data_IF_659038652131
#
_entry.id   IF_659038652131
#
_cell.length_a   1.000
_cell.length_b   1.000
_cell.length_c   1.000
_cell.angle_alpha   90.00
_cell.angle_beta   90.00
_cell.angle_gamma   90.00
#
_symmetry.space_group_name_H-M   'P 1'
#
loop_
_entity.id
_entity.type
_entity.pdbx_description
1 polymer ?
#
# COMPACT_ATOMS: atom_id res chain seq x y z
N UNK A 1 -9.02 -5.40 -11.68
CA UNK A 1 -7.68 -5.55 -11.80
C UNK A 1 -7.29 -6.62 -10.54
N UNK A 2 -6.54 -7.52 -10.93
CA UNK A 2 -5.48 -9.02 -10.58
C UNK A 2 -4.72 -8.15 -9.20
N UNK A 3 -5.16 -8.99 -8.23
CA UNK A 3 -4.39 -8.77 -6.55
C UNK A 3 -3.26 -10.06 -6.68
N UNK A 4 -2.21 -9.54 -6.68
CA UNK A 4 -1.39 -10.83 -5.94
C UNK A 4 -0.97 -10.51 -4.66
N UNK A 5 -1.65 -11.51 -3.90
CA UNK A 5 -1.62 -11.96 -2.90
C UNK A 5 0.09 -12.60 -2.13
N UNK A 6 1.36 -11.23 -2.46
CA UNK A 6 2.54 -12.08 -2.14
C UNK A 6 3.24 -13.09 -0.63
N UNK A 7 1.96 -12.91 0.40
CA UNK A 7 2.22 -13.46 1.95
C UNK A 7 1.49 -14.87 1.36
N UNK A 8 2.61 -16.01 2.20
CA UNK A 8 1.91 -16.94 2.24
C UNK A 8 0.75 -17.63 3.04
N UNK A 9 0.06 -18.23 3.19
CA UNK A 9 -1.33 -18.49 3.57
C UNK A 9 -1.98 -18.98 5.07
N UNK A 10 -2.28 -17.90 5.47
CA UNK A 10 -2.55 -17.49 6.93
C UNK A 10 -4.15 -17.23 6.77
N UNK A 11 -5.32 -18.41 6.61
CA UNK A 11 -6.70 -18.26 6.67
C UNK A 11 -7.26 -16.94 6.60
N UNK A 12 -8.07 -16.73 5.66
CA UNK A 12 -9.27 -15.78 5.24
C UNK A 12 -9.70 -15.45 6.48
N UNK A 13 -9.75 -14.03 7.24
CA UNK A 13 -10.56 -13.35 8.14
C UNK A 13 -11.38 -13.20 6.89
N UNK A 14 -12.73 -13.77 6.91
CA UNK A 14 -13.90 -13.20 6.74
C UNK A 14 -13.95 -12.24 5.45
N UNK A 15 -14.18 -12.30 4.19
CA UNK A 15 -14.94 -11.30 3.15
C UNK A 15 -15.47 -10.34 4.33
N UNK A 16 -15.06 -9.01 4.37
CA UNK A 16 -16.26 -8.28 4.88
C UNK A 16 -17.45 -8.04 3.92
N UNK A 17 -17.97 -8.92 4.17
CA UNK A 17 -19.85 -8.84 3.27
C UNK A 17 -20.75 -7.35 3.86
N UNK A 18 -20.41 -6.57 3.78
CA UNK A 18 -21.23 -5.37 3.98
C UNK A 18 -21.75 -5.15 2.03
N UNK A 19 -23.04 -5.11 1.80
CA UNK A 19 -23.53 -4.76 0.19
C UNK A 19 -22.81 -3.55 -0.15
N UNK A 20 -22.64 -4.09 -1.70
CA UNK A 20 -22.09 -2.69 -2.85
C UNK A 20 -20.20 -3.85 -2.67
N UNK A 21 -20.28 -4.03 -4.24
CA UNK A 21 -19.18 -5.03 -4.60
C UNK A 21 -17.73 -4.38 -3.31
N UNK A 22 -17.07 -5.28 -2.75
CA UNK A 22 -16.12 -4.61 -1.94
C UNK A 22 -14.90 -4.13 -2.57
N UNK A 23 -14.52 -3.84 -4.06
CA UNK A 23 -13.00 -3.57 -4.43
C UNK A 23 -11.91 -5.03 -4.26
N UNK A 24 -11.42 -4.77 -4.41
CA UNK A 24 -10.00 -5.88 -4.46
C UNK A 24 -9.23 -5.51 -3.31
N UNK A 25 -9.74 -5.49 -2.08
CA UNK A 25 -8.58 -5.56 -0.54
C UNK A 25 -7.64 -6.21 -0.78
N UNK A 26 -6.78 -6.10 0.25
CA UNK A 26 -5.31 -6.86 0.26
C UNK A 26 -4.99 -6.70 1.82
N UNK A 27 -4.54 -8.01 2.40
CA UNK A 27 -4.14 -8.10 3.76
C UNK A 27 -2.84 -8.34 4.18
N UNK A 28 -2.35 -8.10 5.13
CA UNK A 28 -1.39 -8.75 5.65
C UNK A 28 -0.79 -8.83 6.85
N UNK A 29 0.24 -9.99 7.09
CA UNK A 29 0.47 -10.14 8.51
C UNK A 29 1.17 -9.25 9.36
N UNK A 30 1.23 -8.31 8.88
CA UNK A 30 2.49 -7.28 9.15
C UNK A 30 1.55 -6.80 9.99
N UNK A 31 1.40 -6.80 11.54
CA UNK A 31 0.99 -6.45 12.71
C UNK A 31 0.91 -4.69 13.27
N UNK A 32 2.13 -4.64 12.78
CA UNK A 32 2.82 -3.11 13.21
C UNK A 32 2.77 -2.38 11.71
N UNK A 33 1.45 -2.18 10.75
CA UNK A 33 1.42 -1.64 9.50
C UNK A 33 0.19 -0.50 10.01
N UNK A 34 -0.55 -0.71 11.16
CA UNK A 34 -1.53 0.20 11.58
C UNK A 34 -1.64 0.06 12.59
N UNK A 35 -2.60 0.94 13.33
CA UNK A 35 -3.07 1.64 14.76
C UNK A 35 -2.14 1.71 15.96
N UNK A 36 -2.62 1.20 17.02
CA UNK A 36 -1.26 0.98 18.56
C UNK A 36 -0.32 0.31 17.64
N UNK A 37 -0.05 -0.67 17.32
CA UNK A 37 1.37 -1.15 17.10
C UNK A 37 2.37 -0.42 15.72
N UNK A 38 1.59 0.29 15.09
CA UNK A 38 2.01 1.30 14.36
C UNK A 38 3.00 2.36 15.23
N UNK A 39 1.76 3.13 16.24
CA UNK A 39 1.84 4.41 17.28
C UNK A 39 3.15 4.06 17.80
N UNK A 40 3.09 2.39 18.78
CA UNK A 40 4.08 2.02 19.54
C UNK A 40 5.72 1.68 18.92
N UNK A 41 5.56 1.42 17.92
CA UNK A 41 6.92 1.69 16.92
C UNK A 41 6.85 2.99 16.24
N UNK A 42 7.26 3.53 16.86
CA UNK A 42 7.49 5.28 16.18
C UNK A 42 6.67 5.09 14.53
N UNK A 43 6.24 4.72 14.16
CA UNK A 43 5.15 4.94 13.09
C UNK A 43 6.06 4.06 11.89
N UNK A 44 6.42 4.37 10.61
CA UNK A 44 6.98 3.66 9.78
C UNK A 44 6.55 4.47 8.43
N UNK A 45 7.27 4.25 7.38
CA UNK A 45 7.29 5.11 5.81
C UNK A 45 6.31 3.70 4.92
N UNK A 46 4.95 4.29 4.52
CA UNK A 46 4.45 3.52 3.23
C UNK A 46 4.88 4.62 1.70
N UNK A 47 5.31 3.85 0.69
CA UNK A 47 6.05 4.10 -0.48
C UNK A 47 4.57 3.51 -1.19
N UNK A 48 4.46 4.54 -2.58
CA UNK A 48 3.41 3.83 -3.50
C UNK A 48 4.60 3.66 -4.92
N UNK A 49 4.07 2.68 -5.83
CA UNK A 49 4.61 2.68 -6.92
C UNK A 49 3.13 2.57 -7.98
N UNK A 50 3.40 3.52 -8.75
CA UNK A 50 2.13 3.31 -9.74
C UNK A 50 2.99 3.57 -11.06
N UNK A 51 2.10 2.95 -11.68
CA UNK A 51 2.69 2.63 -13.19
C UNK A 51 1.32 2.24 -14.08
N UNK A 52 1.51 2.13 -15.68
CA UNK A 52 0.90 1.86 -16.33
C UNK A 52 0.79 0.54 -15.97
N UNK A 53 1.36 -0.71 -16.03
CA UNK A 53 0.99 -1.87 -15.78
C UNK A 53 0.47 -2.48 -14.02
N UNK A 54 0.92 -1.75 -13.25
CA UNK A 54 0.49 -1.95 -11.50
C UNK A 54 0.61 -0.73 -10.76
N UNK A 55 -0.28 -1.08 -9.79
CA UNK A 55 -0.49 -0.08 -8.85
C UNK A 55 0.23 -1.25 -7.13
N UNK A 56 2.22 -0.52 -6.91
CA UNK A 56 2.65 -1.28 -5.42
C UNK A 56 2.35 -0.46 -4.32
N UNK A 57 1.86 -1.30 -3.05
CA UNK A 57 2.30 -0.57 -1.62
C UNK A 57 3.24 -1.38 -0.99
N UNK A 58 4.42 -0.39 -0.33
CA UNK A 58 4.82 -1.26 0.73
C UNK A 58 4.67 -0.28 2.02
N UNK A 59 5.07 -1.13 3.12
CA UNK A 59 5.31 -0.78 4.48
C UNK A 59 6.68 -0.67 4.93
N UNK A 60 7.32 0.12 5.11
CA UNK A 60 8.62 0.06 6.13
C UNK A 60 8.10 0.01 7.31
N UNK A 61 8.75 -0.46 8.72
CA UNK A 61 8.58 -0.21 9.94
C UNK A 61 9.41 0.91 9.88
N UNK A 62 9.73 1.63 11.58
CA UNK A 62 10.81 2.86 11.77
C UNK A 62 12.12 1.92 11.59
N UNK A 63 12.22 0.72 11.81
CA UNK A 63 13.77 0.54 12.15
C UNK A 63 14.31 -0.54 10.86
N UNK A 64 13.28 -0.72 9.64
CA UNK A 64 13.36 -1.43 8.61
C UNK A 64 13.43 -0.02 7.23
N UNK A 65 13.33 0.89 7.55
CA UNK A 65 13.53 1.99 6.24
C UNK A 65 14.08 2.05 5.28
N UNK A 66 14.39 1.39 4.04
CA UNK A 66 15.74 1.46 3.11
C UNK A 66 16.21 2.82 3.40
N UNK A 67 17.83 2.50 3.16
CA UNK A 67 18.24 4.08 3.26
C UNK A 67 17.88 4.85 1.56
N UNK A 68 17.52 4.27 1.04
CA UNK A 68 17.53 4.88 -0.49
C UNK A 68 15.84 5.01 -0.81
N UNK A 69 15.28 5.51 0.44
CA UNK A 69 13.89 6.41 0.31
C UNK A 69 14.27 7.44 0.81
N UNK A 70 15.68 8.25 0.92
CA UNK A 70 15.86 9.45 0.59
C UNK A 70 16.74 10.41 -0.77
N UNK A 71 16.81 9.21 -1.63
CA UNK A 71 17.45 9.63 -2.60
C UNK A 71 16.36 10.10 -3.75
N UNK A 72 17.21 11.46 -4.41
CA UNK A 72 16.83 11.70 -5.73
C UNK A 72 16.02 11.12 -6.61
N UNK A 73 17.05 9.64 -6.68
CA UNK A 73 16.33 8.88 -7.58
C UNK A 73 16.16 7.50 -6.86
N UNK A 74 14.62 7.61 -6.63
CA UNK A 74 14.17 6.32 -5.67
C UNK A 74 14.03 5.28 -6.84
N UNK A 75 14.70 3.63 -6.32
CA UNK A 75 14.55 2.75 -6.89
C UNK A 75 13.66 1.62 -5.75
N UNK A 76 12.65 1.20 -6.11
CA UNK A 76 12.12 0.32 -5.58
C UNK A 76 12.27 -0.98 -6.19
N UNK A 77 12.98 -1.04 -6.96
CA UNK A 77 13.48 -2.76 -7.01
C UNK A 77 14.54 -3.13 -6.18
N UNK A 78 15.02 -2.32 -5.27
CA UNK A 78 15.63 -3.15 -3.50
C UNK A 78 14.90 -2.96 -2.56
N UNK A 79 13.56 -2.74 -2.64
CA UNK A 79 12.74 -2.64 -1.80
C UNK A 79 11.80 -4.11 -1.55
N UNK A 80 12.29 -5.06 -2.13
CA UNK A 80 11.58 -6.50 -1.83
C UNK A 80 10.02 -6.69 -2.11
N UNK A 81 9.60 -7.38 -1.74
CA UNK A 81 7.95 -7.54 -2.06
C UNK A 81 7.21 -6.47 -1.32
N UNK A 82 6.15 -6.10 -2.50
CA UNK A 82 5.05 -5.39 -1.63
C UNK A 82 4.17 -6.20 -0.94
N UNK A 83 4.14 -4.89 0.48
CA UNK A 83 2.54 -5.11 0.76
C UNK A 83 1.62 -5.97 0.15
N UNK A 84 1.17 -5.17 -0.87
CA UNK A 84 0.05 -4.99 -1.70
C UNK A 84 0.55 -4.49 -3.45
N UNK A 85 -0.15 -5.08 -3.98
CA UNK A 85 0.03 -5.21 -5.32
C UNK A 85 -1.32 -5.43 -6.48
N UNK A 86 -1.56 -4.64 -7.17
CA UNK A 86 -2.59 -4.39 -7.84
C UNK A 86 -2.15 -4.14 -9.52
N UNK A 87 -2.23 -5.75 -10.22
CA UNK A 87 -1.86 -5.75 -11.33
C UNK A 87 -2.94 -5.24 -12.52
N UNK A 88 -2.45 -5.19 -13.42
CA UNK A 88 -3.31 -4.45 -15.09
C UNK A 88 -3.29 -5.96 -15.47
N UNK A 89 -3.69 -5.94 -16.75
CA UNK A 89 -4.18 -7.10 -17.73
C UNK A 89 -5.47 -7.24 -18.85
N UNK A 90 -5.56 -8.63 -19.04
CA UNK A 90 -6.98 -8.20 -19.71
C UNK A 90 -8.13 -8.10 -19.12
N UNK A 91 -8.79 -6.94 -18.91
CA UNK A 91 -10.08 -6.38 -18.11
C UNK A 91 -9.53 -5.46 -16.84
N UNK A 92 -8.55 -4.76 -17.12
CA UNK A 92 -8.03 -4.07 -16.15
C UNK A 92 -6.67 -3.10 -16.56
N UNK A 93 -7.12 -2.24 -17.59
CA UNK A 93 -5.90 -0.93 -17.74
C UNK A 93 -6.17 0.25 -16.62
N UNK A 94 -5.16 -0.11 -15.92
CA UNK A 94 -4.14 1.25 -14.73
C UNK A 94 -4.80 2.55 -15.05
N UNK A 95 -4.16 2.80 -16.16
CA UNK A 95 -4.51 4.32 -16.84
C UNK A 95 -5.57 4.81 -17.06
N UNK A 96 -7.14 3.72 -17.58
CA UNK A 96 -8.07 4.49 -17.77
C UNK A 96 -8.98 4.17 -16.68
N UNK A 97 -8.45 3.30 -15.01
CA UNK A 97 -9.03 3.68 -14.21
C UNK A 97 -8.43 4.80 -12.93
N UNK A 98 -7.02 4.60 -13.36
CA UNK A 98 -6.55 5.59 -12.23
C UNK A 98 -6.23 6.55 -13.14
N UNK A 99 -6.34 8.08 -12.61
CA UNK A 99 -5.79 9.43 -13.33
C UNK A 99 -5.70 10.15 -12.11
N UNK A 100 -4.95 11.17 -12.36
CA UNK A 100 -4.65 12.04 -11.49
C UNK A 100 -5.24 12.18 -10.32
N UNK A 101 -4.91 11.28 -9.09
CA UNK A 101 -5.06 11.56 -8.22
C UNK A 101 -4.90 12.29 -6.90
N UNK A 102 -5.55 13.33 -5.92
CA UNK A 102 -5.41 13.59 -4.82
C UNK A 102 -5.01 12.76 -3.70
N UNK A 103 -3.61 13.30 -2.93
CA UNK A 103 -3.82 12.30 -1.91
C UNK A 103 -4.79 13.30 -0.77
N UNK A 104 -5.24 12.49 0.01
CA UNK A 104 -6.22 12.76 1.26
C UNK A 104 -5.79 12.05 2.28
N UNK A 105 -5.61 12.87 3.60
CA UNK A 105 -5.60 12.47 5.16
C UNK A 105 -6.80 13.05 5.90
N UNK A 106 -7.60 11.89 6.03
CA UNK A 106 -8.54 12.19 6.96
C UNK A 106 -8.85 11.30 8.16
N UNK A 107 -9.35 12.31 8.79
CA UNK A 107 -9.84 11.41 10.32
C UNK A 107 -11.06 12.22 10.86
N UNK A 108 -11.87 11.41 9.98
CA UNK A 108 -13.44 11.31 10.80
C UNK A 108 -13.31 10.09 12.17
N UNK A 109 -14.33 10.48 12.58
CA UNK A 109 -14.57 10.01 14.31
C UNK A 109 -14.60 8.76 14.50
N UNK A 110 -13.67 7.88 14.20
CA UNK A 110 -13.42 6.64 14.71
C UNK A 110 -12.27 6.03 14.16
N UNK A 111 -11.43 6.98 13.76
CA UNK A 111 -10.42 6.16 12.91
C UNK A 111 -9.03 7.23 13.35
N UNK A 112 -7.91 6.15 13.61
CA UNK A 112 -6.72 6.94 13.72
C UNK A 112 -5.89 7.51 13.25
N UNK A 113 -5.06 8.61 13.71
CA UNK A 113 -4.24 9.65 13.01
C UNK A 113 -2.87 8.86 12.48
N UNK A 114 -2.93 8.72 11.19
CA UNK A 114 -1.64 7.98 10.77
C UNK A 114 -0.78 9.40 10.26
N UNK A 115 0.23 9.51 11.24
CA UNK A 115 1.56 10.56 10.27
C UNK A 115 2.30 9.59 9.57
N UNK A 116 2.02 10.13 8.36
CA UNK A 116 2.60 8.99 6.84
C UNK A 116 3.34 10.05 6.45
N UNK A 117 4.72 9.53 6.33
CA UNK A 117 5.67 10.30 5.20
C UNK A 117 5.45 9.28 4.25
N UNK A 118 4.61 9.70 3.30
CA UNK A 118 4.04 8.95 2.27
C UNK A 118 4.80 9.62 1.09
N UNK A 119 5.56 8.55 0.33
CA UNK A 119 6.61 9.07 -0.65
C UNK A 119 5.86 7.98 -2.39
N UNK A 120 5.67 9.59 -2.94
CA UNK A 120 4.78 8.96 -4.54
C UNK A 120 6.05 8.42 -5.35
N UNK A 121 6.30 7.91 -5.76
CA UNK A 121 7.08 7.38 -6.90
C UNK A 121 5.99 7.62 -8.26
N UNK A 122 6.01 8.51 -8.95
CA UNK A 122 5.55 9.22 -10.09
C UNK A 122 6.48 9.44 -11.04
N UNK A 123 6.90 8.29 -12.15
CA UNK A 123 7.82 8.13 -13.62
C UNK A 123 6.58 8.49 -14.12
N UNK A 124 6.66 10.39 -14.69
CA UNK A 124 6.23 10.54 -15.78
C UNK A 124 7.13 10.56 -16.86
#
# INVERSE_FOLDING_TARGET
CTTTEYILPIRRPTQFLAGNSPGCGQSTANYQNYGNSFNANGGGVYAMEWTSDHISIWFFARNQIPDNIKTEFLDSSAWGLPSARFTGGPGCNIDTYFMSNNLVFDTTHNSIKISLNLILLDKF
#
